data_IF_320665570284
#
_entry.id   IF_320665570284
#
_cell.length_a   1.000
_cell.length_b   1.000
_cell.length_c   1.000
_cell.angle_alpha   90.00
_cell.angle_beta   90.00
_cell.angle_gamma   90.00
#
_symmetry.space_group_name_H-M   'P 1'
#
loop_
_entity.id
_entity.type
_entity.pdbx_description
1 polymer ?
#
# COMPACT_ATOMS: atom_id res chain seq x y z
N UNK A 1 -22.90 2.08 10.33
CA UNK A 1 -22.53 2.16 10.15
C UNK A 1 -22.43 2.46 9.28
N UNK A 2 -22.95 2.20 9.49
CA UNK A 2 -22.44 1.97 8.77
C UNK A 2 -21.16 1.61 8.04
N UNK A 3 -21.28 3.06 7.70
CA UNK A 3 -20.28 3.44 6.70
C UNK A 3 -19.25 2.38 6.91
N UNK A 4 -18.75 2.31 8.03
CA UNK A 4 -18.21 1.42 9.14
C UNK A 4 -17.99 0.10 8.27
N UNK A 5 -18.88 -0.57 7.50
CA UNK A 5 -19.24 -1.39 6.85
C UNK A 5 -18.01 -1.90 5.64
N UNK A 6 -17.82 -0.13 5.58
CA UNK A 6 -16.43 -0.27 4.18
C UNK A 6 -15.26 -0.63 4.87
N UNK A 7 -15.18 -0.40 5.52
CA UNK A 7 -13.94 -0.68 6.29
C UNK A 7 -13.41 -1.98 7.13
N UNK A 8 -14.45 -2.84 7.31
CA UNK A 8 -14.71 -3.45 7.92
C UNK A 8 -14.49 -4.74 7.25
N UNK A 9 -14.16 -4.76 5.74
CA UNK A 9 -14.15 -5.84 4.55
C UNK A 9 -12.56 -6.45 4.36
N UNK A 10 -12.54 -7.21 4.29
CA UNK A 10 -11.31 -7.96 3.54
C UNK A 10 -10.74 -7.24 2.61
N UNK A 11 -9.46 -7.09 1.95
CA UNK A 11 -8.44 -6.17 1.18
C UNK A 11 -8.48 -4.78 0.65
N UNK A 12 -9.15 -4.05 2.24
CA UNK A 12 -8.55 -2.98 2.30
C UNK A 12 -7.84 -3.14 3.18
N UNK A 13 -6.38 -2.25 2.23
CA UNK A 13 -4.80 -1.95 3.13
C UNK A 13 -4.97 -1.31 4.53
N UNK A 14 -4.31 -1.81 5.24
CA UNK A 14 -4.15 -0.78 6.45
C UNK A 14 -3.65 0.15 7.01
N UNK A 15 -3.01 0.53 5.74
CA UNK A 15 -2.40 2.42 5.88
C UNK A 15 -2.59 2.76 4.59
N UNK A 16 -3.01 3.80 4.67
CA UNK A 16 -2.94 4.52 3.04
C UNK A 16 -2.73 5.96 3.22
N UNK A 17 -2.22 6.73 2.27
CA UNK A 17 -1.78 8.25 2.14
C UNK A 17 -1.41 8.38 0.81
N UNK A 18 -0.98 9.40 0.94
CA UNK A 18 -0.27 10.16 -0.48
C UNK A 18 1.03 11.20 -0.10
N UNK A 19 1.87 10.38 -0.99
CA UNK A 19 3.34 11.41 -0.64
C UNK A 19 3.78 12.03 -1.94
N UNK A 20 3.82 13.63 -2.32
CA UNK A 20 4.80 14.29 -3.29
C UNK A 20 3.47 14.04 -4.46
N UNK A 21 1.85 13.77 -4.09
CA UNK A 21 1.11 13.41 -5.00
C UNK A 21 0.68 12.12 -5.24
N UNK A 22 1.41 10.95 -5.04
CA UNK A 22 1.35 9.84 -5.27
C UNK A 22 0.73 8.89 -4.12
N UNK A 23 -0.19 8.07 -4.39
CA UNK A 23 -1.05 7.58 -3.93
C UNK A 23 -0.58 6.27 -3.66
N UNK A 24 -0.25 5.86 -2.07
CA UNK A 24 0.35 4.19 -1.31
C UNK A 24 -0.49 3.64 -0.80
N UNK A 25 -0.51 2.55 -0.64
CA UNK A 25 -1.06 1.83 0.17
C UNK A 25 0.26 0.84 1.04
N UNK A 26 -0.32 0.27 2.05
CA UNK A 26 0.95 -0.59 3.13
C UNK A 26 -0.35 -1.50 3.69
N UNK A 27 0.46 -3.09 3.44
CA UNK A 27 -0.52 -3.87 4.32
C UNK A 27 0.45 -4.47 4.94
N UNK A 28 0.11 -4.82 6.21
CA UNK A 28 1.13 -5.26 7.23
C UNK A 28 0.31 -6.37 7.87
N UNK A 29 1.27 -7.28 7.70
CA UNK A 29 1.37 -9.16 8.17
C UNK A 29 2.18 -9.61 8.50
N UNK A 30 1.71 -10.18 9.60
CA UNK A 30 3.13 -11.05 10.90
C UNK A 30 3.83 -11.75 10.52
N UNK A 31 5.09 -11.98 10.77
CA UNK A 31 5.38 -13.09 10.11
C UNK A 31 5.62 -13.67 9.01
N UNK A 32 5.29 -14.69 8.55
CA UNK A 32 5.25 -14.97 7.09
C UNK A 32 3.73 -15.13 6.30
N UNK A 33 2.98 -14.46 7.13
CA UNK A 33 1.39 -14.20 6.85
C UNK A 33 1.51 -13.87 5.73
N UNK A 34 0.34 -13.69 4.62
CA UNK A 34 0.34 -14.07 3.59
C UNK A 34 -0.97 -13.21 3.24
N UNK A 35 -1.12 -12.07 1.99
CA UNK A 35 -2.21 -11.80 1.61
C UNK A 35 -3.38 -12.43 1.53
N UNK A 36 -4.83 -12.29 1.26
CA UNK A 36 -5.50 -12.90 0.90
C UNK A 36 -5.63 -12.56 -0.80
N UNK A 37 -6.48 -13.17 -1.35
CA UNK A 37 -7.14 -12.94 -2.40
C UNK A 37 -7.69 -11.41 -2.68
N UNK A 38 -8.45 -11.06 -1.67
CA UNK A 38 -9.17 -9.97 -1.92
C UNK A 38 -8.09 -8.80 -1.60
N UNK A 39 -7.18 -8.94 -0.65
CA UNK A 39 -6.16 -7.77 -0.59
C UNK A 39 -4.90 -7.70 -1.38
N UNK A 40 -5.11 -9.12 -2.33
CA UNK A 40 -3.96 -9.12 -3.35
C UNK A 40 -4.62 -7.61 -4.73
N UNK A 41 -6.29 -8.48 -4.77
CA UNK A 41 -7.23 -7.41 -5.52
C UNK A 41 -6.68 -6.16 -5.55
N UNK A 42 -7.21 -5.66 -4.39
CA UNK A 42 -7.04 -4.18 -4.10
C UNK A 42 -5.79 -3.77 -4.28
N UNK A 43 -4.57 -4.31 -3.79
CA UNK A 43 -3.24 -3.62 -3.96
C UNK A 43 -3.14 -4.04 -5.71
N UNK A 44 -3.29 -4.15 -6.24
CA UNK A 44 -3.40 -4.65 -7.92
C UNK A 44 -4.13 -3.38 -8.09
N UNK A 45 -4.86 -2.99 -8.05
CA UNK A 45 -5.70 -2.03 -8.42
C UNK A 45 -5.29 -0.44 -7.78
N UNK A 46 -4.60 -0.58 -6.87
CA UNK A 46 -3.24 0.59 -6.66
C UNK A 46 -2.82 1.14 -7.43
N UNK A 47 -1.49 -0.19 -7.94
CA UNK A 47 -1.05 -0.50 -9.00
C UNK A 47 -0.86 0.04 -10.40
N UNK A 48 -2.03 -0.31 -10.54
CA UNK A 48 -2.72 0.19 -12.08
C UNK A 48 -3.11 1.47 -12.10
N UNK A 49 -3.90 2.04 -10.79
CA UNK A 49 -4.10 3.13 -10.75
C UNK A 49 -2.75 4.12 -10.60
N UNK A 50 -1.74 3.84 -10.71
CA UNK A 50 -0.22 4.56 -10.85
C UNK A 50 0.39 4.44 -9.35
N UNK A 51 -0.71 4.02 -8.18
CA UNK A 51 -0.16 4.24 -7.12
C UNK A 51 1.15 3.27 -6.67
N UNK A 52 1.43 3.47 -5.40
CA UNK A 52 2.58 1.85 -5.09
C UNK A 52 2.01 1.04 -3.62
N UNK A 53 1.97 -0.11 -3.94
CA UNK A 53 1.34 -0.62 -2.53
C UNK A 53 3.01 -1.65 -2.28
N UNK A 54 2.34 -1.84 -1.20
CA UNK A 54 3.74 -3.14 -0.55
C UNK A 54 3.22 -4.01 0.32
N UNK A 55 3.47 -5.62 0.66
CA UNK A 55 3.29 -6.35 1.92
C UNK A 55 4.79 -5.73 3.07
N UNK A 56 4.26 -5.28 4.23
CA UNK A 56 5.31 -5.57 5.31
C UNK A 56 5.00 -6.14 6.08
N UNK A 57 6.22 -6.51 6.87
CA UNK A 57 6.04 -7.27 8.10
C UNK A 57 7.24 -6.81 9.21
N UNK A 58 7.40 -7.66 9.77
CA UNK A 58 8.43 -6.98 11.42
C UNK A 58 9.94 -7.26 10.28
N UNK A 59 10.33 -8.03 9.46
CA UNK A 59 11.76 -8.15 9.12
C UNK A 59 11.23 -7.43 7.44
N UNK A 60 10.66 -6.48 7.03
CA UNK A 60 10.86 -6.05 5.97
C UNK A 60 10.63 -4.91 6.28
N UNK A 61 10.35 -3.99 7.25
CA UNK A 61 9.46 -2.77 7.43
C UNK A 61 10.38 -1.38 7.14
N UNK A 62 11.84 -1.94 6.25
CA UNK A 62 12.29 -1.21 5.78
C UNK A 62 12.10 -0.28 3.95
N UNK A 63 11.28 -1.60 3.98
CA UNK A 63 10.18 -1.26 2.36
C UNK A 63 9.61 -0.01 2.35
N UNK A 64 8.75 0.27 3.49
CA UNK A 64 8.57 1.68 4.05
C UNK A 64 9.45 2.80 2.86
N UNK A 65 10.47 3.17 3.96
CA UNK A 65 11.49 4.14 3.42
C UNK A 65 11.84 4.35 1.94
N UNK A 66 12.22 2.57 1.49
CA UNK A 66 12.23 2.50 -0.09
C UNK A 66 11.33 2.95 -1.07
N UNK A 67 10.06 2.16 -0.63
CA UNK A 67 8.86 3.14 -1.73
C UNK A 67 8.87 4.70 -1.61
N UNK A 68 8.89 5.54 -0.04
CA UNK A 68 8.53 6.55 -0.36
C UNK A 68 10.15 7.28 -0.90
N UNK A 69 11.11 6.56 -1.04
CA UNK A 69 12.19 7.58 -1.83
C UNK A 69 12.02 6.98 -3.44
N UNK A 70 10.99 6.03 -3.93
CA UNK A 70 11.01 5.72 -5.20
C UNK A 70 10.33 6.43 -5.96
N UNK A 71 8.93 7.05 -4.70
CA UNK A 71 7.79 8.04 -5.32
C UNK A 71 8.76 9.75 -5.64
N UNK A 72 9.90 9.85 -4.63
CA UNK A 72 10.46 10.91 -4.23
C UNK A 72 11.14 11.36 -5.43
N UNK A 73 12.31 9.83 -6.21
CA UNK A 73 12.57 10.28 -7.53
C UNK A 73 11.89 10.36 -8.65
N UNK A 74 11.00 9.03 -8.82
CA UNK A 74 9.72 9.28 -9.93
C UNK A 74 9.74 11.22 -10.12
N UNK A 75 9.22 11.35 -8.93
CA UNK A 75 8.57 13.12 -8.82
C UNK A 75 9.25 14.26 -8.88
N UNK A 76 10.66 13.63 -8.88
CA UNK A 76 11.42 15.31 -9.23
C UNK A 76 12.10 14.57 -10.58
N UNK A 77 12.14 13.05 -10.70
CA UNK A 77 12.61 12.90 -12.44
C UNK A 77 11.44 13.58 -13.68
N UNK A 78 10.34 14.19 -13.28
CA UNK A 78 9.46 13.80 -14.33
C UNK A 78 9.15 15.31 -14.09
N UNK A 79 9.94 16.26 -13.57
CA UNK A 79 9.48 17.47 -13.47
C UNK A 79 10.98 18.24 -14.14
#
# INVERSE_FOLDING_TARGET
MPATGGYGRSGVPDIVGCFLGKFFAIECKAGAGKTTALQDRELTKIIQADGKAIVVNENNIHLVGEMLNEIQTQVLHTT
#
